data_IF_320230706383
#
_entry.id   IF_320230706383
#
_cell.length_a   1.000
_cell.length_b   1.000
_cell.length_c   1.000
_cell.angle_alpha   90.00
_cell.angle_beta   90.00
_cell.angle_gamma   90.00
#
_symmetry.space_group_name_H-M   'P 1'
#
loop_
_entity.id
_entity.type
_entity.pdbx_description
1 polymer ?
#
# COMPACT_ATOMS: atom_id res chain seq x y z
N UNK A 1 -5.90 -13.89 -31.65
CA UNK A 1 -5.61 -12.83 -31.13
C UNK A 1 -6.30 -13.75 -29.95
N UNK A 2 -5.69 -13.78 -28.87
CA UNK A 2 -5.95 -14.33 -27.80
C UNK A 2 -5.77 -12.63 -26.46
N UNK A 3 -6.43 -12.29 -25.93
CA UNK A 3 -5.99 -11.13 -25.47
C UNK A 3 -5.98 -11.05 -23.93
N UNK A 4 -5.80 -12.60 -23.88
CA UNK A 4 -6.09 -12.55 -22.11
C UNK A 4 -5.02 -13.35 -21.53
N UNK A 5 -3.48 -12.64 -21.79
CA UNK A 5 -2.14 -13.41 -20.85
C UNK A 5 -3.13 -13.11 -19.62
N UNK A 6 -3.45 -14.13 -18.99
CA UNK A 6 -3.41 -14.11 -17.28
C UNK A 6 -2.68 -13.30 -16.62
N UNK A 7 -3.09 -12.19 -15.89
CA UNK A 7 -2.36 -11.18 -14.69
C UNK A 7 -1.65 -12.36 -14.13
N UNK A 8 -0.16 -11.48 -14.31
CA UNK A 8 0.71 -12.00 -13.79
C UNK A 8 1.07 -12.41 -12.12
N UNK A 9 1.61 -13.41 -11.56
CA UNK A 9 1.69 -14.27 -10.35
C UNK A 9 1.82 -12.70 -9.63
N UNK A 10 1.29 -11.92 -8.69
CA UNK A 10 1.34 -11.16 -7.92
C UNK A 10 1.53 -11.77 -6.52
N UNK A 11 2.92 -11.73 -6.09
CA UNK A 11 3.64 -12.09 -4.76
C UNK A 11 3.27 -11.01 -3.56
N UNK A 12 2.35 -11.49 -2.94
CA UNK A 12 1.61 -10.33 -1.42
C UNK A 12 2.71 -10.10 -0.42
N UNK A 13 3.24 -8.66 -0.72
CA UNK A 13 4.38 -8.29 0.36
C UNK A 13 4.27 -7.48 1.19
N UNK A 14 3.03 -6.78 1.65
CA UNK A 14 2.55 -6.31 2.91
C UNK A 14 1.02 -5.84 2.49
N UNK A 15 0.83 -6.09 3.48
CA UNK A 15 -0.67 -5.88 3.93
C UNK A 15 -0.66 -5.34 5.36
N UNK A 16 -1.88 -4.25 5.59
CA UNK A 16 -2.05 -3.39 6.99
C UNK A 16 -2.85 -2.98 7.25
N UNK A 17 -4.09 -2.86 7.91
CA UNK A 17 -5.22 -1.86 8.17
C UNK A 17 -5.26 -0.52 8.03
N UNK A 18 -5.62 0.07 7.25
CA UNK A 18 -5.89 1.27 7.19
C UNK A 18 -7.30 1.73 6.37
N UNK A 19 -7.30 3.35 6.96
CA UNK A 19 -8.67 4.01 6.07
C UNK A 19 -8.30 4.90 4.75
N UNK A 20 -9.29 5.16 3.96
CA UNK A 20 -8.87 6.14 3.19
C UNK A 20 -9.01 7.58 4.33
N UNK A 21 -8.57 8.58 3.49
CA UNK A 21 -8.99 10.28 3.64
C UNK A 21 -9.19 10.82 2.45
N UNK A 22 -10.31 11.52 2.46
CA UNK A 22 -10.47 12.73 1.31
C UNK A 22 -9.80 13.88 1.39
N UNK A 23 -9.67 14.58 0.45
CA UNK A 23 -8.76 15.99 0.94
C UNK A 23 -9.50 17.17 0.06
N UNK A 24 -10.52 17.78 0.93
CA UNK A 24 -10.90 19.00 0.53
C UNK A 24 -10.53 20.57 0.72
N UNK A 25 -10.74 21.14 -0.47
CA UNK A 25 -9.44 22.37 -0.08
C UNK A 25 -8.05 22.03 0.64
N UNK A 26 -8.00 22.22 2.00
CA UNK A 26 -7.04 22.38 2.62
C UNK A 26 -6.68 21.33 3.52
N UNK A 27 -8.31 21.08 3.73
CA UNK A 27 -8.76 19.84 4.79
C UNK A 27 -8.66 18.74 4.57
N UNK A 28 -8.20 17.35 5.24
CA UNK A 28 -8.14 15.95 5.03
C UNK A 28 -9.03 15.62 5.86
N UNK A 29 -10.26 14.74 5.70
CA UNK A 29 -11.34 13.88 6.18
C UNK A 29 -11.35 12.70 6.11
N UNK A 30 -11.43 11.74 6.92
CA UNK A 30 -10.68 10.29 7.36
C UNK A 30 -12.48 10.11 6.96
N UNK A 31 -12.30 8.92 5.85
CA UNK A 31 -13.39 7.90 5.38
C UNK A 31 -13.23 6.71 6.97
N UNK A 32 -14.46 6.55 7.61
CA UNK A 32 -15.02 5.69 8.75
C UNK A 32 -15.25 4.11 8.26
N UNK A 33 -15.20 4.16 6.85
CA UNK A 33 -15.14 2.56 6.98
C UNK A 33 -13.76 2.03 7.19
N UNK A 34 -13.82 0.23 7.77
CA UNK A 34 -12.75 -0.25 7.56
C UNK A 34 -11.67 -0.73 6.45
N UNK A 35 -10.93 -0.26 6.22
CA UNK A 35 -10.31 -0.46 4.75
C UNK A 35 -8.93 -1.21 5.36
N UNK A 36 -8.51 -2.11 4.44
CA UNK A 36 -7.05 -2.97 4.24
C UNK A 36 -6.54 -2.30 3.13
N UNK A 37 -5.28 -1.97 3.12
CA UNK A 37 -4.29 -1.62 1.87
C UNK A 37 -3.12 -3.04 1.72
N UNK A 38 -3.48 -3.61 0.64
CA UNK A 38 -2.41 -4.76 -0.16
C UNK A 38 -1.67 -4.16 -0.57
N UNK A 39 -0.40 -4.26 -0.76
CA UNK A 39 0.70 -4.29 -1.88
C UNK A 39 1.09 -5.64 -2.23
N UNK A 40 0.94 -5.74 -3.54
CA UNK A 40 1.55 -6.96 -4.27
C UNK A 40 2.44 -6.49 -5.05
N UNK A 41 3.92 -7.25 -5.49
CA UNK A 41 4.59 -7.57 -6.75
C UNK A 41 4.53 -8.31 -8.01
N UNK A 42 4.51 -8.14 -8.75
CA UNK A 42 4.71 -9.10 -10.04
C UNK A 42 6.48 -9.44 -10.61
N UNK A 43 6.68 -10.32 -11.57
CA UNK A 43 8.04 -10.87 -12.21
C UNK A 43 8.80 -9.66 -12.59
N UNK A 44 7.54 -8.60 -13.30
CA UNK A 44 8.01 -7.12 -13.75
C UNK A 44 8.89 -6.20 -13.55
N UNK A 45 8.20 -6.10 -11.88
CA UNK A 45 8.96 -5.38 -11.13
C UNK A 45 7.62 -4.39 -10.56
N UNK A 46 6.51 -4.70 -11.80
CA UNK A 46 5.45 -3.74 -10.63
C UNK A 46 4.99 -3.62 -9.16
N UNK A 47 4.44 -2.25 -9.16
CA UNK A 47 3.99 -2.51 -7.99
C UNK A 47 2.28 -2.48 -7.74
N UNK A 48 1.69 -3.13 -6.96
CA UNK A 48 -0.18 -3.20 -7.43
C UNK A 48 -0.47 -2.89 -5.80
N UNK A 49 -0.98 -1.88 -5.54
CA UNK A 49 -1.31 -0.80 -4.81
C UNK A 49 -2.61 -1.22 -4.51
N UNK A 50 -3.24 -2.02 -3.91
CA UNK A 50 -4.69 -1.91 -3.39
C UNK A 50 -5.53 -1.31 -2.10
N UNK A 51 -6.60 -0.78 -2.19
CA UNK A 51 -7.35 -0.55 -1.00
C UNK A 51 -8.77 -1.30 -0.94
N UNK A 52 -9.08 -2.33 -0.32
CA UNK A 52 -10.13 -2.91 -0.22
C UNK A 52 -11.25 -2.30 1.24
N UNK A 53 -12.43 -2.48 0.83
CA UNK A 53 -13.56 -2.04 2.12
C UNK A 53 -13.44 -3.81 2.56
N UNK A 54 -13.26 -3.73 4.30
CA UNK A 54 -13.33 -5.21 4.94
C UNK A 54 -14.59 -5.52 5.44
N UNK A 55 -15.35 -4.10 5.18
CA UNK A 55 -17.10 -4.81 5.59
C UNK A 55 -17.59 -5.23 4.03
N UNK A 56 -17.30 -5.24 3.03
CA UNK A 56 -18.02 -5.60 2.05
C UNK A 56 -16.93 -6.42 0.76
N UNK A 57 -15.59 -6.46 1.37
CA UNK A 57 -14.34 -7.26 0.16
C UNK A 57 -14.69 -6.78 -1.10
N UNK A 58 -14.63 -5.85 -1.30
CA UNK A 58 -14.37 -4.91 -2.41
C UNK A 58 -13.43 -4.21 -2.50
N UNK A 59 -12.41 -4.50 -3.11
CA UNK A 59 -11.63 -3.22 -4.09
C UNK A 59 -11.85 -2.44 -4.68
N UNK A 60 -11.48 -1.22 -3.87
CA UNK A 60 -12.15 0.39 -4.55
C UNK A 60 -11.53 1.21 -5.37
N UNK A 61 -9.76 0.70 -5.02
CA UNK A 61 -8.95 1.89 -5.33
C UNK A 61 -7.74 0.51 -6.08
N UNK A 62 -7.07 0.37 -7.05
CA UNK A 62 -5.77 -0.28 -7.43
C UNK A 62 -5.19 0.72 -8.37
N UNK A 63 -3.98 0.84 -7.89
CA UNK A 63 -2.85 1.59 -8.77
C UNK A 63 -1.50 0.46 -8.86
N UNK A 64 -0.88 0.96 -10.25
CA UNK A 64 0.23 0.42 -10.35
C UNK A 64 0.94 1.64 -10.48
N UNK A 65 2.32 0.95 -9.88
CA UNK A 65 3.04 1.87 -9.45
C UNK A 65 4.88 1.63 -9.92
N UNK A 66 4.97 2.22 -10.26
CA UNK A 66 6.67 1.92 -10.90
C UNK A 66 7.90 2.16 -10.11
N UNK A 67 8.74 1.70 -9.87
CA UNK A 67 9.65 1.92 -8.45
C UNK A 67 9.55 3.17 -8.81
N UNK A 68 10.58 3.89 -7.87
CA UNK A 68 10.83 5.51 -7.66
C UNK A 68 9.24 6.51 -7.97
N UNK A 69 8.29 6.59 -8.29
CA UNK A 69 7.33 6.86 -9.42
C UNK A 69 6.77 7.26 -7.98
N UNK A 70 6.51 7.06 -6.56
CA UNK A 70 5.54 7.42 -5.66
C UNK A 70 6.51 7.60 -4.74
N UNK A 71 6.11 8.32 -3.41
CA UNK A 71 7.15 8.40 -2.03
C UNK A 71 5.81 8.00 -0.76
N UNK A 72 5.99 7.15 0.10
CA UNK A 72 5.19 7.28 1.46
C UNK A 72 5.45 8.10 2.08
N UNK A 73 5.04 8.54 3.05
CA UNK A 73 5.50 9.93 3.81
C UNK A 73 4.07 10.15 4.99
N UNK A 74 4.96 10.15 6.30
CA UNK A 74 4.58 10.39 7.65
C UNK A 74 3.75 11.84 7.31
N UNK A 75 2.59 12.14 7.85
CA UNK A 75 1.77 13.71 7.95
C UNK A 75 1.74 13.90 9.41
N UNK A 76 3.01 14.93 9.76
CA UNK A 76 2.70 15.34 11.21
C UNK A 76 1.67 16.14 11.38
N UNK A 77 1.37 17.00 10.83
CA UNK A 77 0.42 18.41 11.19
C UNK A 77 -1.05 17.28 11.12
N UNK A 78 -0.90 15.93 10.87
CA UNK A 78 -2.41 15.26 11.40
C UNK A 78 -2.15 15.02 13.13
N UNK A 79 -2.13 15.60 14.48
CA UNK A 79 -1.86 15.23 15.97
C UNK A 79 -3.30 14.24 16.06
N UNK A 80 -3.73 14.11 15.88
CA UNK A 80 -4.87 12.97 16.24
C UNK A 80 -5.31 11.79 15.75
N UNK A 81 -4.21 11.69 14.83
CA UNK A 81 -3.91 10.08 14.32
C UNK A 81 -2.78 9.95 13.78
N UNK A 82 -2.89 8.71 13.14
CA UNK A 82 -1.52 7.90 12.66
C UNK A 82 -1.79 8.08 11.27
N UNK A 83 -1.60 8.87 10.53
CA UNK A 83 -1.63 9.31 9.27
C UNK A 83 -0.40 9.33 7.78
N UNK A 84 -0.74 8.73 6.84
CA UNK A 84 0.50 8.98 5.90
C UNK A 84 -0.24 9.02 4.65
N UNK A 85 0.95 9.53 3.79
CA UNK A 85 0.66 10.06 2.43
C UNK A 85 1.35 9.43 1.13
N UNK A 86 0.33 8.85 0.06
CA UNK A 86 1.07 8.07 -0.71
C UNK A 86 1.58 9.58 -1.57
N UNK A 87 2.52 9.59 -2.48
CA UNK A 87 2.45 10.85 -3.07
C UNK A 87 2.94 10.48 -4.26
N UNK A 88 2.49 10.36 -5.66
CA UNK A 88 3.51 10.84 -6.61
C UNK A 88 3.86 11.73 -7.28
N UNK A 89 5.33 11.75 -7.69
CA UNK A 89 6.35 12.32 -7.98
C UNK A 89 5.94 13.53 -8.79
N UNK A 90 5.69 12.91 -10.41
CA UNK A 90 5.33 13.86 -11.29
C UNK A 90 4.38 14.01 -11.62
N UNK A 91 3.09 13.87 -10.49
CA UNK A 91 1.61 14.01 -10.86
C UNK A 91 1.35 14.18 -9.15
N UNK A 92 0.26 15.60 -9.26
CA UNK A 92 0.25 16.02 -7.91
C UNK A 92 -1.59 15.52 -7.23
N UNK A 93 -0.76 13.85 -7.63
CA UNK A 93 -2.09 12.57 -7.35
C UNK A 93 -1.57 12.54 -5.56
N UNK A 94 -2.37 12.27 -4.99
CA UNK A 94 -2.43 12.09 -3.28
C UNK A 94 -3.52 11.26 -2.89
N UNK A 95 -3.03 10.15 -2.07
CA UNK A 95 -3.69 9.08 -1.26
C UNK A 95 -3.17 9.43 0.16
N UNK A 96 -4.33 9.86 1.21
CA UNK A 96 -3.75 9.81 2.47
C UNK A 96 -4.39 8.57 3.12
N UNK A 97 -3.48 7.87 4.15
CA UNK A 97 -4.47 6.32 4.65
C UNK A 97 -3.81 7.19 6.17
N UNK A 98 -5.23 6.44 6.89
CA UNK A 98 -4.93 6.93 8.29
C UNK A 98 -5.02 5.19 9.23
N UNK A 99 -3.87 4.85 9.58
CA UNK A 99 -3.71 3.44 10.44
C UNK A 99 -4.74 3.43 11.18
N UNK A 100 -5.14 1.95 10.92
CA UNK A 100 -6.75 0.92 11.68
C UNK A 100 -5.92 0.00 12.73
N UNK A 101 -4.49 -0.05 12.78
CA UNK A 101 -3.92 -1.74 13.26
C UNK A 101 -4.20 -1.26 14.93
N UNK A 102 -4.60 -1.77 15.79
CA UNK A 102 -4.47 -1.95 16.95
C UNK A 102 -3.48 -0.96 18.02
N UNK A 103 -1.88 -0.91 17.41
CA UNK A 103 -0.85 -1.18 17.75
C UNK A 103 -0.54 -0.23 16.38
N UNK A 104 0.36 0.82 17.30
CA UNK A 104 1.30 1.31 16.59
C UNK A 104 2.78 0.97 15.85
N UNK A 105 3.38 -0.05 17.28
CA UNK A 105 4.58 -1.06 16.83
C UNK A 105 4.55 -1.15 15.66
N UNK A 106 4.26 -1.31 14.77
CA UNK A 106 4.17 -2.02 13.38
C UNK A 106 4.34 -0.86 12.23
N UNK A 107 4.23 0.81 13.04
CA UNK A 107 3.77 1.92 11.99
C UNK A 107 5.07 1.92 11.00
N UNK A 108 6.46 1.66 12.13
CA UNK A 108 7.98 2.13 11.43
C UNK A 108 7.86 1.24 11.04
N UNK A 109 8.03 -0.29 11.04
CA UNK A 109 8.11 -1.39 10.42
C UNK A 109 7.21 -0.70 8.48
N UNK A 110 6.16 -0.97 8.69
CA UNK A 110 5.41 -0.33 7.45
C UNK A 110 5.27 0.69 6.80
N UNK A 111 5.99 1.63 7.29
CA UNK A 111 6.76 3.11 7.16
C UNK A 111 8.22 2.69 6.07
N UNK A 112 8.41 1.54 6.52
CA UNK A 112 10.28 1.68 6.13
C UNK A 112 10.00 0.87 5.08
N UNK A 113 9.25 -0.80 5.18
CA UNK A 113 8.79 -1.47 3.77
C UNK A 113 8.07 -0.67 2.71
N UNK A 114 7.20 -0.11 3.21
CA UNK A 114 6.42 0.30 2.25
C UNK A 114 7.59 1.69 1.04
N UNK A 115 8.29 2.16 2.02
CA UNK A 115 9.35 3.11 1.39
C UNK A 115 10.46 2.33 0.47
N UNK A 116 10.87 0.97 1.13
CA UNK A 116 11.92 0.05 0.61
C UNK A 116 11.16 -0.12 -1.04
N UNK A 117 9.50 -0.64 -0.75
CA UNK A 117 8.91 -1.75 -2.08
C UNK A 117 9.06 0.18 -3.13
N UNK A 118 8.50 0.83 -2.97
CA UNK A 118 8.47 2.00 -3.73
C UNK A 118 9.71 2.31 -4.15
N UNK A 119 11.02 2.01 -3.79
CA UNK A 119 12.36 2.56 -4.04
C UNK A 119 12.65 1.60 -5.02
N UNK A 120 12.61 0.04 -4.49
CA UNK A 120 13.39 -0.85 -5.43
C UNK A 120 12.46 -2.10 -5.70
N UNK A 121 11.57 -1.99 -5.94
CA UNK A 121 10.35 -3.14 -5.80
C UNK A 121 10.49 -3.81 -4.05
N UNK A 122 10.02 -4.97 -4.73
CA UNK A 122 9.96 -6.28 -3.24
C UNK A 122 11.19 -6.69 -3.09
N UNK A 123 11.80 -6.67 -1.45
CA UNK A 123 13.04 -7.13 -1.28
C UNK A 123 13.39 -8.91 -1.93
N UNK A 124 14.77 -8.75 -2.48
CA UNK A 124 14.82 -10.60 -2.94
C UNK A 124 14.58 -11.00 -2.21
N UNK A 125 14.06 -11.94 -2.29
CA UNK A 125 13.46 -13.21 -1.39
C UNK A 125 14.61 -13.51 0.16
N UNK A 126 13.78 -13.17 0.80
CA UNK A 126 14.07 -14.70 2.24
C UNK A 126 13.81 -15.92 1.34
N UNK A 127 14.31 -16.79 0.86
CA UNK A 127 14.47 -17.74 0.76
C UNK A 127 14.31 -18.60 1.71
N UNK A 128 14.04 -18.45 2.78
CA UNK A 128 13.96 -19.88 3.47
C UNK A 128 12.99 -20.20 4.49
N UNK A 129 11.85 -20.74 3.54
CA UNK A 129 10.96 -21.95 4.57
C UNK A 129 9.91 -22.60 3.57
N UNK A 130 10.36 -23.46 2.79
CA UNK A 130 9.41 -24.14 2.43
C UNK A 130 10.32 -25.23 1.64
N UNK A 131 11.25 -25.81 2.27
CA UNK A 131 11.94 -27.45 2.07
C UNK A 131 12.27 -27.81 3.50
N UNK A 132 11.33 -28.34 4.30
CA UNK A 132 11.50 -29.08 5.26
C UNK A 132 10.06 -30.33 5.29
N UNK A 133 10.34 -31.61 5.18
CA UNK A 133 9.06 -32.44 4.87
C UNK A 133 8.24 -32.80 4.14
N UNK A 134 8.90 -33.53 2.87
CA UNK A 134 9.20 -35.36 3.03
C UNK A 134 9.90 -35.48 1.92
#
# INVERSE_FOLDING_TARGET
MDLFQGEPDQDLVLEFRAGKMSMQGKMVYADHRKGLVSVSQADDGMIYFAWKDRSTNQVEDELIIFPKEAEFKKVPQCTTGRVFLLQFREAERKYFFWMQEPKDVDDEFIFALMNYILSHGAPPDSEESSKKTL
#
